data_IF_680375195153
#
_entry.id   IF_680375195153
#
_cell.length_a   1.000
_cell.length_b   1.000
_cell.length_c   1.000
_cell.angle_alpha   90.00
_cell.angle_beta   90.00
_cell.angle_gamma   90.00
#
_symmetry.space_group_name_H-M   'P 1'
#
loop_
_entity.id
_entity.type
_entity.pdbx_description
1 polymer ?
#
# COMPACT_ATOMS: atom_id res chain seq x y z
N UNK A 1 7.39 22.98 -22.80
CA UNK A 1 6.94 22.65 -21.60
C UNK A 1 7.47 21.14 -22.28
N UNK A 2 8.93 20.68 -21.05
CA UNK A 2 8.94 19.23 -21.33
C UNK A 2 7.79 18.65 -21.03
N UNK A 3 7.21 17.50 -21.34
CA UNK A 3 5.81 16.42 -21.32
C UNK A 3 6.03 16.03 -19.90
N UNK A 4 5.47 15.67 -19.13
CA UNK A 4 5.19 15.42 -17.48
C UNK A 4 5.62 13.77 -17.15
N UNK A 5 5.39 13.11 -18.97
CA UNK A 5 6.65 11.10 -19.07
C UNK A 5 7.63 11.32 -18.79
N UNK A 6 8.63 12.38 -18.93
CA UNK A 6 9.61 12.56 -18.78
C UNK A 6 10.37 12.38 -17.35
N UNK A 7 9.47 13.33 -16.51
CA UNK A 7 9.73 13.30 -14.79
C UNK A 7 9.82 12.05 -14.40
N UNK A 8 8.78 11.25 -14.83
CA UNK A 8 8.66 9.34 -13.82
C UNK A 8 9.70 9.10 -14.36
N UNK A 9 10.22 8.98 -15.54
CA UNK A 9 11.66 8.01 -15.99
C UNK A 9 12.81 8.14 -15.06
N UNK A 10 13.12 9.31 -14.11
CA UNK A 10 14.39 9.34 -13.47
C UNK A 10 14.12 9.58 -12.11
N UNK A 11 13.34 7.97 -12.03
CA UNK A 11 13.34 7.83 -9.80
C UNK A 11 14.32 7.26 -9.83
N UNK A 12 15.13 8.36 -9.15
CA UNK A 12 16.53 7.26 -7.83
C UNK A 12 15.81 5.93 -7.54
N UNK A 13 16.39 5.17 -7.82
CA UNK A 13 16.67 3.96 -7.29
C UNK A 13 16.63 4.08 -6.13
N UNK A 14 17.65 4.76 -4.83
CA UNK A 14 17.62 4.70 -3.52
C UNK A 14 16.35 5.40 -2.91
N UNK A 15 15.31 5.57 -3.39
CA UNK A 15 13.80 5.78 -2.85
C UNK A 15 12.82 4.33 -3.17
N UNK A 16 13.03 3.38 -3.28
CA UNK A 16 12.44 2.16 -3.73
C UNK A 16 12.60 1.62 -2.43
N UNK A 17 11.34 1.29 -1.74
CA UNK A 17 11.07 0.41 -0.76
C UNK A 17 11.31 -1.18 -1.08
N UNK A 18 12.35 -1.96 -0.57
CA UNK A 18 12.09 -2.90 -1.03
C UNK A 18 11.43 -4.00 0.35
N UNK A 19 11.32 -5.77 0.07
CA UNK A 19 10.68 -6.34 0.56
C UNK A 19 11.51 -6.54 2.75
N UNK A 20 12.56 -6.38 2.48
CA UNK A 20 13.22 -6.14 3.45
C UNK A 20 12.94 -5.24 4.86
N UNK A 21 13.23 -3.50 4.05
CA UNK A 21 12.44 -2.70 4.48
C UNK A 21 11.04 -2.70 5.05
N UNK A 22 10.41 -3.03 4.24
CA UNK A 22 8.79 -3.26 4.62
C UNK A 22 8.90 -4.25 6.10
N UNK A 23 9.37 -5.36 5.87
CA UNK A 23 9.46 -6.24 6.94
C UNK A 23 10.23 -5.81 8.21
N UNK A 24 11.06 -4.45 7.97
CA UNK A 24 11.75 -4.50 9.21
C UNK A 24 10.66 -3.00 9.47
N UNK A 25 10.13 -2.26 8.74
CA UNK A 25 8.66 -1.49 9.10
C UNK A 25 7.85 -2.12 10.04
N UNK A 26 7.25 -3.18 9.60
CA UNK A 26 6.91 -3.87 10.13
C UNK A 26 6.66 -4.82 11.48
N UNK A 27 7.93 -5.12 12.08
CA UNK A 27 8.66 -5.34 12.85
C UNK A 27 8.50 -4.10 14.04
N UNK A 28 9.12 -2.95 13.91
CA UNK A 28 8.99 -1.32 14.46
C UNK A 28 7.71 -1.03 14.66
N UNK A 29 6.88 -1.14 14.14
CA UNK A 29 5.33 -1.15 14.65
C UNK A 29 4.78 -2.22 15.68
N UNK A 30 5.27 -3.58 15.41
CA UNK A 30 4.84 -4.29 16.14
C UNK A 30 5.21 -4.32 17.44
N UNK A 31 6.58 -3.93 17.75
CA UNK A 31 7.44 -3.53 18.90
C UNK A 31 7.23 -2.48 19.63
N UNK A 32 6.44 -1.62 18.99
CA UNK A 32 5.93 -0.07 19.74
C UNK A 32 4.71 -0.58 19.88
N UNK A 33 4.15 -1.42 19.56
CA UNK A 33 2.44 -2.04 20.05
C UNK A 33 1.55 -0.98 19.12
N UNK A 34 2.34 -0.30 18.01
CA UNK A 34 1.63 0.91 17.02
C UNK A 34 0.49 0.07 16.16
N UNK A 35 -0.32 -1.05 16.36
CA UNK A 35 -0.40 -2.06 15.60
C UNK A 35 -1.71 -1.72 14.41
N UNK A 36 -2.38 -0.03 14.55
CA UNK A 36 -2.85 0.42 13.38
C UNK A 36 -2.31 0.78 12.21
N UNK A 37 -0.66 1.56 12.40
CA UNK A 37 -0.15 1.48 11.38
C UNK A 37 0.65 -0.07 10.74
N UNK A 38 0.72 -0.89 11.60
CA UNK A 38 1.03 -1.87 11.24
C UNK A 38 0.23 -2.63 10.09
N UNK A 39 -0.98 -2.91 10.77
CA UNK A 39 -2.06 -3.51 9.46
C UNK A 39 -2.32 -2.34 8.22
N UNK A 40 -2.05 -0.75 8.63
CA UNK A 40 -2.41 0.05 7.33
C UNK A 40 -1.17 -0.67 6.44
N UNK A 41 0.11 -0.51 7.01
CA UNK A 41 1.26 -0.68 6.25
C UNK A 41 0.64 -2.11 5.07
N UNK A 42 0.50 -3.06 6.18
CA UNK A 42 0.24 -4.70 5.16
C UNK A 42 -0.72 -4.52 4.50
N UNK A 43 -1.64 -3.85 4.86
CA UNK A 43 -3.14 -3.72 3.54
C UNK A 43 -2.52 -3.18 2.54
N UNK A 44 -1.78 -1.99 2.48
CA UNK A 44 -1.09 -1.11 1.60
C UNK A 44 -0.41 -2.14 0.49
N UNK A 45 0.31 -2.45 1.14
CA UNK A 45 1.44 -3.77 0.42
C UNK A 45 0.48 -4.60 0.03
N UNK A 46 -0.35 -5.26 0.31
CA UNK A 46 -1.17 -6.66 -0.03
C UNK A 46 -2.47 -6.51 -0.91
N UNK A 47 -2.63 -5.19 -1.06
CA UNK A 47 -3.83 -4.64 -2.46
C UNK A 47 -3.66 -3.54 -2.99
N UNK A 48 -2.31 -3.16 -2.80
CA UNK A 48 -2.05 -2.02 -3.96
C UNK A 48 -2.88 -0.94 -3.52
N UNK A 49 -3.68 -0.32 -2.90
CA UNK A 49 -4.94 0.27 -2.55
C UNK A 49 -3.94 2.00 -2.72
N UNK A 50 -4.41 2.65 -2.75
CA UNK A 50 -3.85 4.59 -2.32
C UNK A 50 -4.43 4.71 -1.11
N UNK A 51 -3.73 5.60 0.11
CA UNK A 51 -3.98 5.90 0.57
C UNK A 51 -5.27 6.55 1.04
N UNK A 52 -5.59 7.35 -0.12
CA UNK A 52 -7.08 8.26 0.05
C UNK A 52 -7.86 7.03 -0.18
N UNK A 53 -7.58 5.10 -0.53
CA UNK A 53 -8.69 4.33 -0.56
C UNK A 53 -8.88 4.39 0.41
N UNK A 54 -8.23 3.97 1.79
CA UNK A 54 -8.23 3.34 2.26
C UNK A 54 -9.65 3.28 3.36
N UNK A 55 -10.47 4.38 3.32
CA UNK A 55 -11.64 4.49 3.43
C UNK A 55 -12.44 3.72 2.78
N UNK A 56 -12.49 3.10 2.15
CA UNK A 56 -13.00 1.93 1.68
C UNK A 56 -12.73 0.52 2.18
N UNK A 57 -11.57 0.48 2.58
CA UNK A 57 -11.52 -1.12 3.37
C UNK A 57 -12.31 -0.85 4.88
N UNK A 58 -13.47 -1.20 5.01
CA UNK A 58 -14.31 -1.28 5.81
C UNK A 58 -14.58 -2.51 6.12
N UNK A 59 -15.18 -2.55 6.95
CA UNK A 59 -15.66 -3.99 8.43
C UNK A 59 -16.34 -4.46 7.37
N UNK A 60 -17.47 -3.91 6.69
CA UNK A 60 -18.44 -4.68 5.68
C UNK A 60 -17.50 -5.29 4.65
N UNK A 61 -16.66 -4.41 3.54
CA UNK A 61 -15.77 -5.04 2.86
C UNK A 61 -14.84 -6.12 3.56
N UNK A 62 -14.49 -6.35 4.92
CA UNK A 62 -13.75 -7.68 5.11
C UNK A 62 -14.61 -9.05 5.31
N UNK A 63 -16.20 -8.87 5.30
CA UNK A 63 -16.80 -9.77 5.39
C UNK A 63 -17.02 -10.71 4.14
N UNK A 64 -17.28 -9.36 2.90
CA UNK A 64 -17.03 -10.15 1.57
C UNK A 64 -15.80 -10.31 0.87
N UNK A 65 -14.76 -9.84 1.96
CA UNK A 65 -13.10 -10.23 0.86
C UNK A 65 -13.41 -9.20 -0.07
N UNK A 66 -14.41 -7.89 -0.14
CA UNK A 66 -14.40 -7.30 -1.26
C UNK A 66 -14.51 -5.90 -0.88
N UNK A 67 -13.33 -4.59 -1.64
CA UNK A 67 -13.95 -3.44 -1.49
C UNK A 67 -14.12 -2.50 -2.64
N UNK A 68 -14.93 -2.29 -2.52
CA UNK A 68 -15.00 -1.38 -3.94
C UNK A 68 -14.87 0.29 -3.68
N UNK A 69 -13.75 0.77 -4.56
CA UNK A 69 -12.73 1.94 -4.45
C UNK A 69 -13.35 2.54 -5.42
N UNK A 70 -14.23 4.17 -5.21
CA UNK A 70 -14.04 5.32 -5.90
C UNK A 70 -13.04 6.21 -6.19
N UNK A 71 -12.43 6.41 -7.36
CA UNK A 71 -11.52 7.09 -7.47
C UNK A 71 -12.06 8.20 -9.33
N UNK A 72 -11.19 8.88 -9.53
CA UNK A 72 -11.15 9.87 -10.63
C UNK A 72 -11.76 9.16 -11.42
N UNK A 73 -12.92 9.21 -11.65
CA UNK A 73 -14.01 8.54 -13.01
C UNK A 73 -14.05 7.34 -12.88
N UNK A 74 -13.72 6.24 -12.06
CA UNK A 74 -13.99 5.41 -12.17
C UNK A 74 -13.61 4.43 -10.83
N UNK A 75 -14.92 3.83 -10.90
CA UNK A 75 -14.80 2.18 -9.57
C UNK A 75 -13.80 1.22 -9.81
N UNK A 76 -13.04 0.75 -9.09
CA UNK A 76 -12.57 -0.70 -8.79
C UNK A 76 -13.27 -1.35 -8.08
N UNK A 77 -13.22 -3.04 -8.33
CA UNK A 77 -12.94 -4.05 -6.97
C UNK A 77 -11.58 -4.31 -6.86
N UNK A 78 -11.63 -4.13 -5.20
CA UNK A 78 -10.08 -4.37 -4.54
C UNK A 78 -10.97 -5.58 -3.87
N UNK A 79 -10.00 -6.51 -4.03
CA UNK A 79 -9.73 -8.22 -3.62
C UNK A 79 -9.35 -8.23 -2.43
N UNK A 80 -9.54 -8.62 -1.11
CA UNK A 80 -8.85 -8.75 0.34
C UNK A 80 -8.99 -10.24 0.45
N UNK A 81 -7.25 -10.94 0.45
CA UNK A 81 -6.98 -11.85 0.75
C UNK A 81 -7.79 -12.36 2.26
N UNK A 82 -8.28 -13.32 2.15
CA UNK A 82 -8.93 -14.27 3.67
C UNK A 82 -7.66 -13.96 4.77
N UNK A 83 -6.78 -14.26 4.44
CA UNK A 83 -5.64 -13.94 5.65
C UNK A 83 -5.87 -12.42 5.94
N UNK A 84 -5.81 -11.40 5.19
CA UNK A 84 -6.18 -9.80 5.78
C UNK A 84 -7.43 -9.64 6.13
N UNK A 85 -8.72 -10.55 5.62
CA UNK A 85 -10.09 -10.09 6.17
C UNK A 85 -9.72 -10.72 7.92
N UNK A 86 -9.04 -12.14 8.09
CA UNK A 86 -9.42 -12.50 8.90
C UNK A 86 -8.58 -11.63 9.99
N UNK A 87 -7.08 -11.11 9.99
CA UNK A 87 -6.36 -9.98 10.90
C UNK A 87 -6.60 -8.89 11.19
N UNK A 88 -7.18 -8.53 9.74
CA UNK A 88 -8.48 -6.95 10.21
C UNK A 88 -9.27 -7.19 10.88
N UNK A 89 -9.92 -8.40 10.55
CA UNK A 89 -11.18 -8.48 12.14
C UNK A 89 -11.18 -8.81 13.45
N UNK A 90 -9.84 -9.49 13.16
CA UNK A 90 -9.85 -9.24 14.94
C UNK A 90 -8.97 -8.08 15.48
N UNK A 91 -8.42 -7.33 14.50
CA UNK A 91 -8.11 -5.77 15.09
C UNK A 91 -8.86 -5.00 15.02
N UNK A 92 -10.55 -5.02 14.44
CA UNK A 92 -11.72 -4.25 14.52
C UNK A 92 -12.71 -4.80 16.12
N UNK A 93 -12.26 -5.84 15.96
CA UNK A 93 -12.74 -6.26 17.50
C UNK A 93 -12.10 -5.65 18.57
N UNK A 94 -10.59 -5.79 18.72
CA UNK A 94 -9.95 -6.03 19.70
C UNK A 94 -10.01 -4.60 20.43
N UNK A 95 -10.05 -3.42 19.10
CA UNK A 95 -10.51 -2.21 18.58
C UNK A 95 -12.10 -1.62 19.02
N UNK A 96 -13.26 -2.40 18.97
CA UNK A 96 -14.27 -2.00 18.81
C UNK A 96 -14.85 -1.51 17.98
N UNK A 97 -14.04 -1.56 16.29
CA UNK A 97 -14.89 -1.29 16.00
C UNK A 97 -16.06 -1.81 14.68
N UNK A 98 -16.96 -1.51 15.12
CA UNK A 98 -18.20 -2.65 14.36
C UNK A 98 -18.53 -2.19 13.02
N UNK A 99 -18.54 -0.94 12.38
CA UNK A 99 -19.14 -0.73 11.01
C UNK A 99 -17.82 0.30 10.51
N UNK A 100 -17.62 0.83 9.34
CA UNK A 100 -17.03 1.75 8.58
C UNK A 100 -15.88 1.66 8.43
N UNK A 101 -14.97 2.15 8.31
CA UNK A 101 -13.67 2.37 7.98
C UNK A 101 -12.45 1.60 8.96
N UNK A 102 -11.86 1.03 8.81
CA UNK A 102 -11.06 -0.15 9.62
C UNK A 102 -9.84 0.84 10.50
N UNK A 103 -9.12 1.79 9.50
CA UNK A 103 -8.28 3.00 9.67
C UNK A 103 -8.91 4.40 10.04
N UNK A 104 -8.86 4.55 11.70
CA UNK A 104 -9.83 5.18 12.15
C UNK A 104 -8.72 6.26 13.17
N UNK A 105 -9.23 7.44 13.20
CA UNK A 105 -8.59 8.56 14.51
C UNK A 105 -9.21 7.55 15.83
N UNK A 106 -8.46 8.24 16.88
CA UNK A 106 -8.90 7.92 18.25
C UNK A 106 -10.48 8.01 18.23
N UNK A 107 -11.12 9.54 17.68
CA UNK A 107 -12.35 9.95 17.23
C UNK A 107 -13.73 9.13 16.46
N UNK A 108 -12.97 8.33 15.52
CA UNK A 108 -13.38 7.58 14.89
C UNK A 108 -13.59 8.48 13.22
N UNK A 109 -12.51 8.63 12.87
CA UNK A 109 -12.99 9.53 11.80
C UNK A 109 -11.72 9.41 11.34
N UNK A 110 -12.05 9.07 9.68
CA UNK A 110 -10.47 8.84 8.58
C UNK A 110 -9.31 9.13 8.81
N UNK A 111 -8.09 8.32 8.93
CA UNK A 111 -6.74 8.95 8.80
C UNK A 111 -6.66 10.27 8.03
N UNK A 112 -6.06 10.93 8.44
CA UNK A 112 -5.23 11.66 7.02
C UNK A 112 -4.45 11.38 6.52
N UNK A 113 -3.96 11.80 5.56
CA UNK A 113 -2.38 10.74 4.50
C UNK A 113 -1.41 11.56 5.21
N UNK A 114 -1.26 12.97 5.45
CA UNK A 114 -0.35 13.94 6.16
C UNK A 114 0.21 12.94 7.37
N UNK A 115 -0.79 12.14 8.19
CA UNK A 115 -0.47 11.78 9.90
C UNK A 115 0.06 10.73 9.37
N UNK A 116 -0.42 9.70 8.62
CA UNK A 116 -0.11 8.81 8.33
C UNK A 116 1.17 8.45 7.59
N UNK A 117 1.74 9.58 6.79
CA UNK A 117 3.38 9.77 6.52
C UNK A 117 4.23 9.98 7.39
N UNK A 118 3.72 10.68 8.32
CA UNK A 118 4.38 11.38 9.40
C UNK A 118 4.34 9.60 10.46
N UNK A 119 3.86 9.33 10.97
CA UNK A 119 3.60 8.04 11.76
C UNK A 119 4.69 7.04 11.02
N UNK A 120 4.98 6.52 9.81
CA UNK A 120 6.00 5.92 8.74
C UNK A 120 7.07 6.67 9.26
N UNK A 121 7.43 7.54 9.06
CA UNK A 121 8.33 8.21 8.88
C UNK A 121 8.95 8.12 10.50
N UNK A 122 8.34 8.46 11.21
CA UNK A 122 8.86 7.68 13.26
C UNK A 122 9.01 6.81 13.22
N UNK A 123 8.71 5.68 12.24
CA UNK A 123 9.35 4.42 12.99
C UNK A 123 10.41 4.47 11.85
N UNK A 124 11.32 4.78 10.79
CA UNK A 124 12.16 4.72 10.21
C UNK A 124 13.49 4.50 11.20
N UNK A 125 13.57 5.48 11.97
CA UNK A 125 14.75 5.11 12.85
C UNK A 125 15.17 3.66 13.68
N UNK A 126 13.83 3.28 14.47
CA UNK A 126 13.87 2.03 15.32
C UNK A 126 13.88 1.27 13.99
N UNK A 127 13.43 1.00 12.77
CA UNK A 127 13.50 -0.11 11.65
C UNK A 127 14.99 0.31 10.99
N UNK A 128 15.53 0.68 11.36
CA UNK A 128 17.04 0.50 10.02
C UNK A 128 16.35 0.98 8.79
N UNK A 129 15.74 1.62 8.47
CA UNK A 129 15.49 2.04 6.63
C UNK A 129 15.29 3.45 6.92
N UNK A 130 15.85 4.05 5.30
CA UNK A 130 16.06 5.45 5.43
C UNK A 130 14.65 5.68 4.88
N UNK A 131 14.43 7.42 5.47
CA UNK A 131 13.17 7.50 5.51
C UNK A 131 12.87 8.42 4.29
N UNK A 132 13.58 8.37 3.37
CA UNK A 132 13.35 8.98 1.83
C UNK A 132 12.87 7.96 0.95
N UNK A 133 12.91 6.53 1.63
CA UNK A 133 12.29 5.47 0.98
C UNK A 133 10.55 5.21 1.31
N UNK A 134 10.02 5.69 2.62
CA UNK A 134 9.13 5.59 3.19
C UNK A 134 7.78 6.51 2.62
N UNK A 135 7.26 6.39 2.11
CA UNK A 135 6.18 7.05 1.96
C UNK A 135 5.63 6.29 1.21
N UNK A 136 3.53 6.86 1.37
CA UNK A 136 2.52 5.48 1.13
C UNK A 136 2.43 4.80 -0.65
N UNK A 137 2.85 5.72 -1.23
CA UNK A 137 2.96 5.36 -2.69
C UNK A 137 4.02 4.18 -3.00
N UNK A 138 4.90 3.98 -2.08
CA UNK A 138 6.02 2.91 -2.21
C UNK A 138 5.60 1.35 -1.77
N UNK A 139 4.65 1.34 -0.72
CA UNK A 139 3.91 0.01 -0.92
C UNK A 139 3.18 0.03 -1.87
N UNK A 140 2.49 0.82 -2.60
CA UNK A 140 1.56 0.18 -4.06
C UNK A 140 2.76 -0.55 -4.77
N UNK A 141 3.97 0.01 -4.89
CA UNK A 141 5.25 -0.24 -5.87
C UNK A 141 5.39 -1.49 -5.56
N UNK A 142 5.51 -1.77 -4.21
CA UNK A 142 5.79 -3.07 -3.56
C UNK A 142 5.08 -4.03 -3.72
N UNK A 143 3.50 -3.80 -3.94
CA UNK A 143 2.55 -4.52 -4.55
C UNK A 143 2.56 -5.17 -5.95
N UNK A 144 2.52 -4.36 -6.70
CA UNK A 144 2.84 -4.12 -8.17
C UNK A 144 3.88 -4.78 -8.38
N UNK A 145 4.99 -4.98 -7.46
CA UNK A 145 6.36 -5.69 -8.62
C UNK A 145 5.87 -7.74 -7.72
N UNK A 146 5.74 -7.47 -6.55
CA UNK A 146 5.20 -8.76 -5.79
C UNK A 146 4.09 -9.11 -6.71
N UNK A 147 3.33 -8.53 -7.28
CA UNK A 147 2.05 -9.71 -8.38
C UNK A 147 2.84 -9.68 -9.69
N UNK A 148 3.24 -8.93 -10.17
CA UNK A 148 4.18 -9.28 -11.74
C UNK A 148 4.82 -10.24 -11.21
N UNK A 149 5.82 -10.55 -9.80
CA UNK A 149 6.90 -11.31 -9.72
C UNK A 149 5.81 -12.82 -9.83
N UNK A 150 4.74 -12.73 -9.43
CA UNK A 150 4.13 -14.36 -9.63
C UNK A 150 3.01 -14.01 -10.85
N UNK A 151 2.36 -13.37 -11.24
CA UNK A 151 1.12 -13.46 -12.27
C UNK A 151 1.97 -13.41 -13.66
N UNK A 152 3.09 -12.54 -14.06
CA UNK A 152 3.56 -12.06 -15.18
C UNK A 152 2.75 -11.58 -15.97
N UNK A 153 1.07 -10.81 -15.63
CA UNK A 153 0.64 -10.30 -16.37
C UNK A 153 -0.05 -8.81 -16.05
N UNK A 154 0.21 -8.42 -16.54
CA UNK A 154 0.95 -6.47 -16.98
C UNK A 154 -0.74 -6.38 -17.24
N UNK A 155 -1.68 -6.91 -18.12
CA UNK A 155 -3.15 -6.03 -18.11
C UNK A 155 -3.78 -6.81 -17.04
N UNK A 156 -3.68 -7.90 -16.21
CA UNK A 156 -4.69 -8.01 -15.12
C UNK A 156 -4.21 -7.00 -13.69
N UNK A 157 -2.63 -6.64 -13.57
CA UNK A 157 -2.30 -5.69 -12.79
C UNK A 157 -2.96 -4.29 -12.65
N UNK A 158 -2.61 -3.92 -14.14
CA UNK A 158 -3.42 -2.57 -14.62
C UNK A 158 -4.78 -2.51 -13.93
N UNK A 159 -5.52 -3.27 -14.06
CA UNK A 159 -6.63 -3.40 -14.09
C UNK A 159 -6.94 -3.21 -12.58
N UNK A 160 -6.18 -3.69 -11.64
CA UNK A 160 -5.89 -4.28 -10.06
C UNK A 160 -5.87 -2.70 -9.61
N UNK A 161 -4.76 -2.15 -10.28
CA UNK A 161 -4.23 -1.14 -9.48
C UNK A 161 -5.00 0.51 -10.43
N UNK A 162 -6.24 0.09 -10.96
CA UNK A 162 -7.30 1.06 -11.68
C UNK A 162 -6.63 1.86 -12.39
N UNK A 163 -5.12 1.50 -13.05
CA UNK A 163 -4.64 2.26 -14.14
C UNK A 163 -5.45 2.44 -15.59
N UNK A 164 -5.28 3.75 -15.81
CA UNK A 164 -5.78 4.10 -17.70
C UNK A 164 -5.22 3.47 -18.42
N UNK A 165 -3.81 3.21 -18.29
CA UNK A 165 -2.85 2.36 -19.51
C UNK A 165 -2.35 1.59 -18.87
N UNK A 166 -1.95 0.29 -19.54
CA UNK A 166 -1.15 -0.32 -19.22
C UNK A 166 0.13 -0.18 -18.85
N UNK A 167 0.57 1.11 -20.25
CA UNK A 167 1.58 1.63 -19.89
C UNK A 167 2.55 2.13 -18.81
N UNK A 168 1.81 2.82 -17.96
CA UNK A 168 1.77 3.49 -16.61
C UNK A 168 2.01 2.17 -16.07
N UNK A 169 1.28 0.84 -16.04
CA UNK A 169 1.94 0.02 -15.07
C UNK A 169 2.93 -0.97 -15.61
N UNK A 170 3.66 -0.57 -16.93
CA UNK A 170 4.84 -1.13 -17.48
C UNK A 170 6.23 -0.31 -16.89
N UNK A 171 5.57 0.81 -16.81
CA UNK A 171 6.59 2.10 -15.98
C UNK A 171 6.77 1.63 -14.34
N UNK A 172 6.14 1.12 -13.71
CA UNK A 172 5.94 0.33 -12.44
C UNK A 172 6.93 -0.83 -12.33
N UNK A 173 6.82 -1.49 -13.22
CA UNK A 173 7.40 -2.52 -13.45
C UNK A 173 9.74 -2.77 -14.20
N UNK A 174 9.38 -1.82 -14.56
CA UNK A 174 10.51 -1.68 -15.51
C UNK A 174 11.55 -1.13 -14.76
N UNK A 175 11.25 0.16 -13.65
CA UNK A 175 11.89 0.62 -12.34
C UNK A 175 12.70 -0.76 -11.99
N UNK A 176 11.95 -1.57 -11.55
CA UNK A 176 12.22 -2.83 -10.81
C UNK A 176 13.25 -3.82 -11.11
N UNK A 177 13.50 -4.33 -12.38
CA UNK A 177 13.82 -4.68 -13.41
C UNK A 177 15.49 -4.40 -13.75
N UNK A 178 15.70 -3.12 -13.09
CA UNK A 178 16.96 -2.42 -13.42
C UNK A 178 18.32 -3.07 -12.53
N UNK A 179 17.24 -3.50 -11.29
CA UNK A 179 18.19 -4.29 -10.55
C UNK A 179 18.67 -5.39 -10.33
N UNK A 180 18.04 -6.29 -11.23
CA UNK A 180 18.29 -7.46 -11.61
C UNK A 180 19.13 -8.19 -12.59
N UNK A 181 19.59 -7.12 -13.21
CA UNK A 181 20.76 -6.96 -14.26
C UNK A 181 22.31 -6.55 -13.78
N UNK A 182 22.41 -6.70 -12.56
CA UNK A 182 23.80 -6.55 -11.79
C UNK A 182 24.27 -7.24 -10.72
N UNK A 183 24.20 -8.41 -11.05
CA UNK A 183 24.52 -9.96 -10.59
C UNK A 183 25.60 -10.27 -11.49
#
# INVERSE_FOLDING_TARGET
KPLRRQRELFRDPGRELDKGDYLHLLDAARKTGNWRLYYLMETLASTGVRVSELQYVTVQALHTGRAWVEGKGKGRLVLLTAKLCRTLGKYCRKRGIVSGPVFVTRSGRPLDRSNIWREMRALCAQAGVEAKRVFPHNFRHLFARAFYALEKDIAKLADLLGHASVETTRIYIMESGAEHTRQ
#
